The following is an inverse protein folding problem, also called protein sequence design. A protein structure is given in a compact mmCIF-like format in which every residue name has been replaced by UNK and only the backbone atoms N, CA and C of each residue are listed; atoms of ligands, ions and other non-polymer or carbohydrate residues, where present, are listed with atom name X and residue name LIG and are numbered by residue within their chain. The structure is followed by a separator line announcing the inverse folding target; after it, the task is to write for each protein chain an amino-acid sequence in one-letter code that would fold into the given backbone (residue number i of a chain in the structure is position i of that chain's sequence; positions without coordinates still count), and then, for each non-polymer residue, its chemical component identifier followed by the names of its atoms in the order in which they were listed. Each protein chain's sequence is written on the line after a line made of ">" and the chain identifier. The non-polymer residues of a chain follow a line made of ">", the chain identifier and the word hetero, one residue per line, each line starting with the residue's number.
data_IF_833607532058
#
_entry.id   IF_833607532058
#
_cell.length_a   1.000
_cell.length_b   1.000
_cell.length_c   1.000
_cell.angle_alpha   90.00
_cell.angle_beta   90.00
_cell.angle_gamma   90.00
#
_symmetry.space_group_name_H-M   'P 1'
#
loop_
_entity.id
_entity.type
_entity.pdbx_description
1 polymer ?
#
# COMPACT_ATOMS: atom_id res chain seq x y z
N UNK A 1 25.10 -17.24 -39.46
CA UNK A 1 23.85 -17.44 -39.68
C UNK A 1 22.99 -16.34 -38.81
N UNK A 2 23.52 -15.89 -38.49
CA UNK A 2 22.99 -14.61 -37.18
C UNK A 2 22.93 -13.15 -37.83
N UNK A 3 23.37 -13.10 -38.30
CA UNK A 3 23.46 -11.98 -39.42
C UNK A 3 22.18 -11.51 -40.40
N UNK A 4 21.75 -12.96 -40.61
CA UNK A 4 20.91 -12.89 -42.34
C UNK A 4 19.06 -12.86 -41.58
N UNK A 5 19.62 -12.90 -40.32
CA UNK A 5 18.46 -12.73 -39.80
C UNK A 5 17.59 -11.32 -39.17
N UNK A 6 18.71 -10.72 -38.90
CA UNK A 6 18.48 -9.07 -38.43
C UNK A 6 18.39 -7.96 -39.55
N UNK A 7 18.88 -8.71 -41.13
CA UNK A 7 18.66 -7.72 -41.72
C UNK A 7 17.29 -7.98 -42.57
N UNK A 8 16.36 -9.31 -42.35
CA UNK A 8 15.13 -9.84 -42.80
C UNK A 8 14.21 -9.20 -42.19
N UNK A 9 14.29 -8.90 -40.76
CA UNK A 9 13.55 -7.91 -39.51
C UNK A 9 13.66 -6.52 -39.83
N UNK A 10 14.97 -5.96 -40.27
CA UNK A 10 14.95 -4.19 -40.61
C UNK A 10 14.39 -4.25 -41.79
N UNK A 11 13.85 -5.16 -42.82
CA UNK A 11 13.51 -4.90 -44.40
C UNK A 11 11.80 -5.08 -43.85
N UNK A 12 11.27 -5.82 -43.07
CA UNK A 12 9.97 -6.07 -42.67
C UNK A 12 9.67 -4.70 -42.01
N UNK A 13 10.52 -4.21 -41.18
CA UNK A 13 9.99 -2.93 -40.27
C UNK A 13 9.66 -1.32 -41.11
N UNK A 14 10.88 -1.26 -42.17
CA UNK A 14 10.53 -0.54 -43.05
C UNK A 14 9.49 -0.56 -44.15
N UNK A 15 9.04 -2.31 -44.73
CA UNK A 15 7.81 -1.97 -45.77
C UNK A 15 6.67 -2.14 -44.76
N UNK A 16 6.38 -1.73 -43.50
CA UNK A 16 5.38 -1.63 -42.95
C UNK A 16 5.35 -0.20 -42.47
N UNK A 17 6.36 0.40 -42.31
CA UNK A 17 6.41 1.85 -41.98
C UNK A 17 5.97 2.61 -43.83
N UNK A 18 6.45 2.01 -44.37
CA UNK A 18 6.13 3.22 -45.86
C UNK A 18 4.39 2.59 -45.87
N UNK A 19 4.10 1.28 -45.44
CA UNK A 19 2.48 0.83 -45.77
C UNK A 19 1.84 2.04 -45.03
N UNK A 20 2.02 3.11 -44.20
CA UNK A 20 0.95 4.08 -44.53
C UNK A 20 0.03 3.54 -43.37
N UNK A 21 0.15 2.43 -42.29
CA UNK A 21 -1.08 2.62 -41.34
C UNK A 21 -0.89 4.00 -40.11
N UNK A 22 -1.31 4.90 -40.45
CA UNK A 22 -2.34 5.56 -39.59
C UNK A 22 -2.77 5.53 -37.95
N UNK A 23 -2.21 4.27 -37.04
CA UNK A 23 -2.80 3.88 -36.04
C UNK A 23 -3.63 5.12 -35.27
N UNK A 24 -4.72 5.09 -35.59
CA UNK A 24 -5.81 6.27 -34.60
C UNK A 24 -5.64 5.65 -33.39
N UNK A 25 -5.25 6.87 -32.54
CA UNK A 25 -4.76 6.74 -31.42
C UNK A 25 -6.27 6.32 -29.99
N UNK A 26 -6.02 5.08 -30.15
CA UNK A 26 -7.37 4.55 -29.08
C UNK A 26 -6.47 5.14 -27.39
N UNK A 27 -7.41 5.80 -26.58
CA UNK A 27 -7.02 5.93 -25.16
C UNK A 27 -6.84 5.13 -24.49
N UNK A 28 -7.00 3.83 -24.61
CA UNK A 28 -6.74 2.52 -23.57
C UNK A 28 -5.60 2.41 -23.93
N UNK A 29 -4.57 2.27 -24.69
CA UNK A 29 -3.24 1.90 -25.07
C UNK A 29 -2.47 2.44 -24.29
N UNK A 30 -2.83 3.71 -23.43
CA UNK A 30 -1.87 4.45 -22.09
C UNK A 30 -1.90 3.79 -21.02
N UNK A 31 -2.74 2.76 -21.07
CA UNK A 31 -2.87 2.13 -19.68
C UNK A 31 -2.05 0.75 -19.46
N UNK A 32 -1.24 0.38 -20.73
CA UNK A 32 -0.56 -0.60 -20.61
C UNK A 32 1.12 -0.19 -20.96
N UNK A 33 1.27 0.87 -20.91
CA UNK A 33 2.61 1.61 -20.86
C UNK A 33 2.67 1.54 -19.55
N UNK A 34 4.40 1.00 -19.15
CA UNK A 34 5.35 0.49 -18.24
C UNK A 34 5.15 1.86 -17.26
N UNK A 35 4.71 1.39 -15.90
CA UNK A 35 4.22 2.65 -14.80
C UNK A 35 5.69 3.18 -14.30
N UNK A 36 7.00 2.82 -14.93
CA UNK A 36 8.09 3.52 -14.82
C UNK A 36 8.64 4.68 -15.27
N UNK A 37 7.63 5.15 -16.52
CA UNK A 37 7.88 5.93 -17.13
C UNK A 37 6.54 7.12 -17.19
N UNK A 38 6.50 8.31 -17.06
CA UNK A 38 5.53 9.25 -17.02
C UNK A 38 5.26 10.21 -17.98
N UNK A 39 6.08 10.14 -19.10
CA UNK A 39 5.89 10.54 -20.59
C UNK A 39 5.89 9.58 -21.28
N UNK A 40 5.68 9.73 -22.78
CA UNK A 40 5.09 9.25 -23.70
C UNK A 40 6.49 8.93 -24.81
N UNK A 41 7.12 8.87 -25.09
CA UNK A 41 8.32 8.91 -26.07
C UNK A 41 8.32 10.10 -26.84
N UNK A 42 7.31 11.15 -27.00
CA UNK A 42 6.81 12.48 -27.85
C UNK A 42 7.29 13.79 -26.58
N UNK A 43 7.19 12.99 -24.96
CA UNK A 43 7.20 14.15 -24.43
C UNK A 43 6.03 14.53 -23.88
N UNK A 44 5.09 13.91 -24.00
CA UNK A 44 3.81 14.35 -23.41
C UNK A 44 3.60 13.40 -22.52
N UNK A 45 3.24 14.52 -21.39
CA UNK A 45 3.27 13.69 -19.99
C UNK A 45 1.52 12.50 -20.11
N UNK A 46 1.75 11.22 -19.57
CA UNK A 46 1.13 10.89 -19.37
C UNK A 46 -0.13 10.43 -18.69
N UNK A 47 -1.12 10.91 -18.72
CA UNK A 47 -2.56 10.82 -17.49
C UNK A 47 -2.71 10.18 -16.91
N UNK A 48 -2.18 10.69 -15.26
CA UNK A 48 -2.20 9.81 -14.32
C UNK A 48 -3.59 10.22 -13.62
N UNK A 49 -3.96 8.99 -12.70
CA UNK A 49 -5.56 8.70 -12.04
C UNK A 49 -5.15 10.29 -10.98
N UNK A 50 -4.25 11.09 -10.72
CA UNK A 50 -4.10 12.41 -10.09
C UNK A 50 -3.98 13.76 -10.95
N UNK A 51 -3.78 13.42 -12.61
CA UNK A 51 -4.19 14.81 -13.26
C UNK A 51 -5.61 14.44 -13.48
N UNK A 52 -6.91 13.84 -13.23
CA UNK A 52 -8.26 14.12 -13.19
C UNK A 52 -8.62 14.34 -11.47
N UNK A 53 -8.13 14.51 -10.72
CA UNK A 53 -8.10 14.80 -9.04
C UNK A 53 -8.61 16.35 -9.27
N UNK A 54 -9.58 16.67 -9.18
CA UNK A 54 -10.07 18.05 -8.26
C UNK A 54 -9.97 18.49 -7.28
N UNK A 55 -9.04 18.92 -6.52
CA UNK A 55 -8.69 18.93 -5.29
C UNK A 55 -9.67 20.11 -4.74
N UNK A 56 -10.01 21.34 -5.63
CA UNK A 56 -10.82 22.27 -4.90
C UNK A 56 -11.72 21.85 -4.75
N UNK A 57 -12.69 21.42 -5.72
CA UNK A 57 -14.01 20.42 -5.75
C UNK A 57 -13.91 19.48 -4.33
N UNK A 58 -13.14 19.09 -4.00
CA UNK A 58 -13.18 17.63 -2.82
C UNK A 58 -12.81 18.85 -1.60
N UNK A 59 -12.47 19.66 -1.84
CA UNK A 59 -12.23 20.59 -0.43
C UNK A 59 -13.32 20.75 0.08
N UNK A 60 -14.12 21.82 -1.19
CA UNK A 60 -15.18 22.57 -1.36
C UNK A 60 -16.51 21.47 -0.72
N UNK A 61 -16.59 20.22 -0.67
CA UNK A 61 -17.27 19.06 -0.62
C UNK A 61 -16.87 18.51 0.76
N UNK A 62 -15.73 18.71 1.24
CA UNK A 62 -15.09 17.97 2.79
C UNK A 62 -15.79 19.59 3.70
N UNK A 63 -15.92 20.79 3.41
CA UNK A 63 -15.85 22.35 4.01
C UNK A 63 -17.47 21.67 4.20
N UNK A 64 -18.16 21.86 3.51
CA UNK A 64 -19.87 21.34 2.79
C UNK A 64 -20.70 20.18 3.85
N UNK A 65 -19.51 19.01 3.98
CA UNK A 65 -19.77 17.59 4.62
C UNK A 65 -19.50 18.15 6.25
N UNK A 66 -18.34 18.77 6.40
CA UNK A 66 -18.07 19.17 8.07
C UNK A 66 -18.74 20.26 8.63
N UNK A 67 -19.75 21.14 7.52
CA UNK A 67 -20.82 21.89 8.02
C UNK A 67 -22.26 21.44 7.84
N UNK A 68 -22.23 20.25 7.84
CA UNK A 68 -23.65 19.43 8.38
C UNK A 68 -24.59 19.44 7.32
N UNK A 69 -24.51 19.84 6.16
CA UNK A 69 -25.30 20.13 4.71
C UNK A 69 -25.65 18.83 4.36
N UNK A 70 -26.51 18.39 4.88
CA UNK A 70 -27.07 16.92 4.20
C UNK A 70 -27.44 17.06 2.66
N UNK A 71 -26.26 17.27 1.45
CA UNK A 71 -27.11 17.59 0.18
C UNK A 71 -28.16 15.89 -0.24
N UNK A 72 -29.18 15.74 -0.09
CA UNK A 72 -29.89 14.80 -0.78
C UNK A 72 -30.02 14.42 -2.11
N UNK A 73 -29.31 13.70 -2.71
CA UNK A 73 -29.22 12.57 -3.92
C UNK A 73 -29.87 13.39 -5.34
N UNK A 74 -29.01 13.45 -6.29
CA UNK A 74 -29.44 12.73 -7.56
C UNK A 74 -28.37 12.64 -8.42
N UNK A 75 -27.97 11.05 -9.09
CA UNK A 75 -27.36 10.30 -10.38
C UNK A 75 -25.90 10.95 -10.29
N UNK A 76 -24.64 10.34 -9.87
CA UNK A 76 -24.49 8.99 -11.57
C UNK A 76 -23.21 8.47 -10.54
N UNK A 77 -23.34 7.18 -11.00
CA UNK A 77 -22.34 5.90 -10.37
C UNK A 77 -21.40 6.62 -9.90
N UNK A 78 -20.99 6.67 -8.45
CA UNK A 78 -19.66 6.91 -7.50
C UNK A 78 -20.22 6.20 -6.61
N UNK A 79 -19.84 4.65 -6.52
CA UNK A 79 -19.72 3.59 -5.60
C UNK A 79 -18.93 4.35 -4.05
N UNK A 80 -20.16 4.12 -3.89
CA UNK A 80 -19.35 4.71 -1.97
C UNK A 80 -18.09 3.82 -1.65
N UNK A 81 -16.82 4.64 -2.22
CA UNK A 81 -15.50 4.69 -1.05
C UNK A 81 -15.44 4.31 0.25
N UNK A 82 -16.52 4.00 0.81
CA UNK A 82 -16.65 4.40 2.36
C UNK A 82 -15.11 4.08 2.64
N UNK A 83 -14.44 4.54 3.41
CA UNK A 83 -12.81 4.63 4.14
C UNK A 83 -13.02 3.71 5.20
N UNK A 84 -13.03 1.96 4.70
CA UNK A 84 -13.65 1.11 5.53
C UNK A 84 -11.99 1.03 6.34
N UNK A 85 -12.05 1.25 7.73
CA UNK A 85 -10.59 0.78 8.64
C UNK A 85 -10.21 -0.48 8.18
N UNK A 86 -9.07 -0.57 7.67
CA UNK A 86 -8.32 -1.96 7.60
C UNK A 86 -8.73 -3.18 8.65
N UNK A 87 -9.51 -4.13 7.63
CA UNK A 87 -10.31 -5.18 8.02
C UNK A 87 -9.54 -5.51 8.50
N UNK A 88 -9.14 -6.04 9.65
CA UNK A 88 -8.25 -6.99 10.11
C UNK A 88 -8.52 -8.13 10.46
N UNK A 89 -8.44 -9.17 9.36
CA UNK A 89 -8.95 -10.70 10.15
C UNK A 89 -8.58 -11.34 11.05
N UNK A 90 -9.80 -12.04 11.64
CA UNK A 90 -9.48 -12.78 13.04
C UNK A 90 -8.22 -13.43 12.73
N UNK A 91 -8.13 -14.01 11.43
CA UNK A 91 -6.66 -15.01 11.19
C UNK A 91 -5.56 -14.34 11.48
N UNK A 92 -5.61 -13.09 10.89
CA UNK A 92 -4.48 -11.96 11.07
C UNK A 92 -4.27 -11.44 12.15
N UNK A 93 -5.02 -11.35 12.97
CA UNK A 93 -4.91 -10.82 13.93
C UNK A 93 -4.63 -12.04 15.33
N UNK A 94 -4.86 -13.11 15.05
CA UNK A 94 -4.12 -14.26 15.71
C UNK A 94 -2.51 -14.31 15.46
N UNK A 95 -2.38 -14.19 14.03
CA UNK A 95 -0.90 -14.40 13.90
C UNK A 95 -0.20 -13.09 14.30
N UNK A 96 -0.75 -11.82 14.30
CA UNK A 96 -0.39 -10.71 14.68
C UNK A 96 -0.21 -10.79 16.47
N UNK A 97 -0.82 -11.37 17.28
CA UNK A 97 -0.80 -11.93 18.59
C UNK A 97 0.40 -13.12 19.09
N UNK A 98 0.63 -13.89 17.89
CA UNK A 98 1.56 -14.69 18.05
C UNK A 98 2.55 -13.88 18.17
N UNK A 99 3.06 -13.01 16.85
CA UNK A 99 4.27 -12.40 16.42
C UNK A 99 4.71 -11.62 17.48
N UNK A 100 3.69 -10.92 18.54
CA UNK A 100 4.19 -10.35 19.86
C UNK A 100 4.74 -10.79 20.53
N UNK A 101 4.21 -12.23 20.95
CA UNK A 101 4.45 -13.05 21.86
C UNK A 101 6.01 -13.06 21.87
N UNK A 102 6.31 -13.77 20.48
CA UNK A 102 8.05 -13.71 20.23
C UNK A 102 8.53 -12.64 19.99
N UNK A 103 8.22 -11.53 20.35
CA UNK A 103 9.27 -10.27 20.07
C UNK A 103 8.74 -10.09 22.20
N UNK A 104 8.20 -9.79 22.67
CA UNK A 104 8.27 -10.07 23.97
C UNK A 104 9.46 -11.15 24.75
N UNK A 105 9.44 -12.46 23.83
CA UNK A 105 10.94 -13.08 24.17
C UNK A 105 11.74 -12.80 24.01
N UNK A 106 11.81 -11.96 22.63
CA UNK A 106 13.26 -11.37 22.30
C UNK A 106 13.65 -10.36 23.24
N UNK A 107 12.73 -9.31 24.08
CA UNK A 107 13.22 -8.15 25.18
C UNK A 107 13.79 -9.08 26.05
N UNK A 108 13.00 -10.27 26.60
CA UNK A 108 13.33 -10.71 28.03
C UNK A 108 14.68 -11.40 27.30
N UNK A 109 15.05 -12.08 26.35
CA UNK A 109 16.21 -12.69 26.28
C UNK A 109 17.30 -11.48 26.09
N UNK A 110 16.92 -10.60 25.77
CA UNK A 110 18.08 -8.86 25.28
C UNK A 110 18.34 -8.88 27.05
N UNK A 111 17.14 -8.39 27.57
CA UNK A 111 17.04 -8.09 29.14
C UNK A 111 18.53 -8.70 29.88
N UNK A 112 18.28 -9.79 29.55
CA UNK A 112 19.10 -10.83 30.10
C UNK A 112 20.43 -10.68 29.58
N UNK A 113 20.80 -10.41 28.78
CA UNK A 113 22.56 -9.62 28.18
C UNK A 113 23.22 -8.37 28.45
N UNK A 114 22.09 -7.40 29.20
CA UNK A 114 22.35 -6.37 29.39
C UNK A 114 23.15 -6.61 30.61
N UNK A 115 23.78 -5.30 31.15
CA UNK A 115 24.76 -5.26 32.32
C UNK A 115 24.91 -4.32 32.86
N UNK A 116 24.77 -4.22 34.38
CA UNK A 116 24.41 -2.53 34.81
C UNK A 116 24.62 -2.68 36.45
N UNK A 117 24.55 -1.72 36.93
CA UNK A 117 24.48 -1.11 38.10
C UNK A 117 23.53 -1.75 38.81
N UNK A 118 23.01 -1.06 39.93
CA UNK A 118 21.71 -1.53 40.81
C UNK A 118 20.83 -1.21 40.04
N UNK A 119 20.72 0.37 39.58
CA UNK A 119 19.66 1.29 38.69
C UNK A 119 19.06 0.46 37.50
N UNK A 120 19.95 0.33 36.95
CA UNK A 120 19.95 -0.82 35.67
C UNK A 120 19.39 -1.72 36.14
N UNK A 121 19.35 -2.59 36.98
CA UNK A 121 18.96 -4.23 37.57
C UNK A 121 17.87 -3.70 38.18
N UNK A 122 17.17 -3.35 38.53
CA UNK A 122 16.33 -2.74 39.46
C UNK A 122 14.85 -2.46 38.02
N UNK A 123 15.63 -1.44 36.78
CA UNK A 123 14.90 -1.38 36.09
C UNK A 123 14.61 -2.57 35.05
N UNK A 124 15.88 -3.43 35.07
CA UNK A 124 15.34 -4.45 34.29
C UNK A 124 14.24 -5.44 34.52
N UNK A 125 14.54 -5.76 36.11
CA UNK A 125 13.71 -6.72 36.86
C UNK A 125 12.08 -5.91 36.68
N UNK A 126 11.76 -4.31 36.66
CA UNK A 126 10.57 -4.25 36.46
C UNK A 126 9.74 -3.89 35.36
N UNK A 127 11.31 -4.01 34.23
CA UNK A 127 10.05 -4.47 32.80
C UNK A 127 10.10 -5.99 32.92
N UNK A 128 11.20 -6.74 33.11
CA UNK A 128 10.41 -8.21 32.93
C UNK A 128 9.67 -8.81 34.08
N UNK A 129 9.16 -8.11 35.08
CA UNK A 129 8.35 -8.75 35.82
C UNK A 129 6.56 -7.86 35.25
N UNK A 130 6.77 -6.72 34.55
CA UNK A 130 5.99 -5.79 33.88
C UNK A 130 5.09 -7.33 32.37
N UNK A 131 6.11 -7.62 31.43
CA UNK A 131 6.39 -7.99 30.65
C UNK A 131 5.45 -9.85 30.83
N UNK A 132 6.40 -10.57 31.66
CA UNK A 132 5.64 -11.42 32.84
C UNK A 132 3.83 -11.56 33.04
N UNK A 133 4.04 -10.79 34.05
CA UNK A 133 2.78 -10.73 34.79
C UNK A 133 1.94 -10.30 33.91
N UNK A 134 2.07 -8.58 33.16
CA UNK A 134 0.95 -8.16 32.67
C UNK A 134 0.56 -8.24 31.25
N UNK A 135 2.07 -8.21 30.39
CA UNK A 135 1.90 -8.49 28.97
C UNK A 135 0.92 -9.83 28.47
N UNK A 136 1.88 -10.94 28.84
CA UNK A 136 1.57 -12.35 28.33
C UNK A 136 -0.05 -12.18 28.72
N UNK A 137 -0.64 -12.29 30.20
CA UNK A 137 -1.73 -12.02 30.59
C UNK A 137 -2.96 -11.47 29.18
N UNK A 138 -2.42 -10.32 28.82
CA UNK A 138 -3.28 -9.70 27.89
C UNK A 138 -3.07 -10.31 26.58
N UNK A 139 -2.54 -10.58 26.14
CA UNK A 139 -1.81 -11.90 24.64
C UNK A 139 -3.08 -13.08 24.69
N UNK A 140 -2.66 -13.83 25.91
CA UNK A 140 -3.32 -14.93 26.68
C UNK A 140 -4.97 -14.28 26.18
N UNK A 141 -5.47 -12.94 27.01
CA UNK A 141 -7.06 -12.90 26.90
C UNK A 141 -7.47 -12.54 25.15
N UNK A 142 -6.13 -12.02 24.79
CA UNK A 142 -6.67 -11.75 23.39
C UNK A 142 -6.63 -12.64 22.32
N UNK A 143 -5.56 -13.65 22.94
CA UNK A 143 -5.76 -15.25 21.83
C UNK A 143 -6.85 -16.24 22.16
N UNK A 144 -7.11 -15.78 22.97
CA UNK A 144 -8.49 -16.73 23.94
C UNK A 144 -9.86 -15.91 23.45
N UNK A 145 -10.04 -14.93 22.88
CA UNK A 145 -11.21 -14.18 22.31
C UNK A 145 -11.29 -14.48 20.94
N UNK A 146 -9.71 -14.78 20.30
CA UNK A 146 -9.82 -14.90 18.67
C UNK A 146 -9.79 -16.65 18.51
N UNK A 147 -9.77 -17.06 18.96
CA UNK A 147 -9.49 -18.57 19.18
C UNK A 147 -11.40 -19.30 19.16
#
# INVERSE_FOLDING_TARGET
>A
MHLETQVKELVEYEAKKEAGETEDEDPTANSTLNSYYHFDSKGNKLRTKWDAYDVDAELERLEKEEQGHEVSTIATGATKIVRKAPQITRSQAFTTSQGIEHEFDAVLSFLDDIRGDHEVKQLRKAIANKITSDYYARIDAVQAMLA
#
